data_IF_939680772123
#
_entry.id   IF_939680772123
#
_cell.length_a   1.000
_cell.length_b   1.000
_cell.length_c   1.000
_cell.angle_alpha   90.00
_cell.angle_beta   90.00
_cell.angle_gamma   90.00
#
_symmetry.space_group_name_H-M   'P 1'
#
loop_
_entity.id
_entity.type
_entity.pdbx_description
1 polymer ?
#
# COMPACT_ATOMS: atom_id res chain seq x y z
N UNK A 1 -18.33 17.14 -40.15
CA UNK A 1 -19.61 16.74 -39.97
C UNK A 1 -19.81 15.01 -40.76
N UNK A 2 -19.40 14.12 -39.73
CA UNK A 2 -19.29 12.67 -40.40
C UNK A 2 -19.80 12.16 -38.97
N UNK A 3 -21.07 11.83 -39.12
CA UNK A 3 -21.68 10.36 -38.01
C UNK A 3 -21.08 9.36 -37.73
N UNK A 4 -20.45 8.57 -36.86
CA UNK A 4 -20.19 7.65 -36.45
C UNK A 4 -21.43 6.75 -35.89
N UNK A 5 -22.10 5.61 -36.51
CA UNK A 5 -23.08 4.21 -36.36
C UNK A 5 -22.57 3.66 -35.44
N UNK A 6 -23.71 3.33 -34.48
CA UNK A 6 -23.54 2.33 -33.50
C UNK A 6 -23.88 1.14 -34.11
N UNK A 7 -23.06 -0.18 -34.15
CA UNK A 7 -24.14 -1.57 -34.08
C UNK A 7 -23.28 -2.60 -34.64
N UNK A 8 -23.82 -3.50 -33.56
CA UNK A 8 -23.55 -5.21 -34.01
C UNK A 8 -21.80 -5.57 -33.39
N UNK A 9 -21.48 -6.58 -32.48
CA UNK A 9 -22.24 -8.07 -32.30
C UNK A 9 -22.06 -8.98 -31.28
N UNK A 10 -23.44 -9.16 -31.18
CA UNK A 10 -23.11 -10.15 -30.13
C UNK A 10 -22.77 -11.67 -30.67
N UNK A 11 -21.72 -12.20 -29.95
CA UNK A 11 -21.22 -13.59 -30.63
C UNK A 11 -20.79 -14.48 -29.30
N UNK A 12 -22.38 -15.77 -28.89
CA UNK A 12 -22.21 -16.57 -28.16
C UNK A 12 -21.66 -17.74 -28.69
N UNK A 13 -21.20 -17.81 -27.93
CA UNK A 13 -20.68 -19.80 -27.96
C UNK A 13 -20.64 -20.69 -26.46
N UNK A 14 -21.46 -21.06 -25.90
CA UNK A 14 -21.63 -22.19 -25.37
C UNK A 14 -21.15 -23.97 -25.76
N UNK A 15 -20.53 -24.25 -25.23
CA UNK A 15 -19.87 -25.72 -25.70
C UNK A 15 -20.10 -26.86 -24.00
N UNK A 16 -21.08 -27.46 -23.96
CA UNK A 16 -21.40 -28.54 -22.47
C UNK A 16 -20.28 -29.61 -23.34
N UNK A 17 -19.52 -30.48 -22.49
CA UNK A 17 -18.80 -31.76 -22.63
C UNK A 17 -19.30 -32.75 -21.32
N UNK A 18 -20.24 -33.60 -21.02
CA UNK A 18 -20.30 -34.33 -20.14
C UNK A 18 -19.28 -35.84 -20.81
N UNK A 19 -18.79 -36.46 -19.39
CA UNK A 19 -18.21 -37.97 -19.88
C UNK A 19 -18.15 -37.99 -18.06
N UNK A 20 -18.78 -38.78 -17.62
CA UNK A 20 -19.12 -40.13 -17.68
C UNK A 20 -18.09 -41.20 -16.54
N UNK A 21 -18.45 -41.44 -15.69
CA UNK A 21 -17.59 -42.81 -14.57
C UNK A 21 -16.89 -44.03 -15.09
N UNK A 22 -16.04 -44.32 -14.42
CA UNK A 22 -15.91 -45.84 -14.19
C UNK A 22 -15.41 -46.12 -12.64
N UNK A 23 -16.08 -46.84 -12.26
CA UNK A 23 -15.76 -47.01 -10.46
C UNK A 23 -14.91 -48.85 -10.91
N UNK A 24 -14.33 -48.70 -10.15
CA UNK A 24 -13.26 -50.27 -9.41
C UNK A 24 -12.12 -50.19 -9.26
N UNK A 25 -11.82 -51.01 -8.37
CA UNK A 25 -12.03 -51.51 -7.15
C UNK A 25 -10.65 -52.15 -5.93
N UNK A 26 -11.20 -52.50 -5.05
CA UNK A 26 -10.09 -52.54 -3.63
C UNK A 26 -9.03 -52.99 -3.69
N UNK A 27 -7.92 -53.08 -3.34
CA UNK A 27 -7.35 -53.97 -1.96
C UNK A 27 -6.15 -52.96 -1.38
N UNK A 28 -6.27 -53.69 -0.05
CA UNK A 28 -5.89 -53.42 1.54
C UNK A 28 -4.57 -53.90 1.52
N UNK A 29 -3.66 -53.11 2.15
CA UNK A 29 -2.53 -52.96 2.11
C UNK A 29 -1.71 -52.20 3.13
N UNK A 30 -2.15 -52.00 4.58
CA UNK A 30 -1.13 -51.30 5.85
C UNK A 30 -0.30 -52.30 6.15
N UNK A 31 0.99 -52.22 6.76
CA UNK A 31 1.51 -50.78 7.23
C UNK A 31 3.02 -50.35 6.95
N UNK A 32 3.77 -49.15 7.25
CA UNK A 32 4.35 -48.91 8.57
C UNK A 32 4.44 -47.54 8.75
N UNK A 33 4.82 -47.19 9.32
CA UNK A 33 5.29 -45.75 9.99
C UNK A 33 6.55 -45.29 9.77
N UNK A 34 6.79 -43.89 8.78
CA UNK A 34 8.11 -43.31 9.24
C UNK A 34 7.73 -41.73 9.28
N UNK A 35 8.19 -41.50 10.42
CA UNK A 35 7.84 -40.27 11.06
C UNK A 35 8.84 -38.95 9.72
N UNK A 36 8.41 -38.48 9.64
CA UNK A 36 8.98 -37.17 8.72
C UNK A 36 8.03 -36.09 9.23
N UNK A 37 8.10 -35.50 10.58
CA UNK A 37 8.29 -34.42 11.16
C UNK A 37 8.77 -33.09 9.81
N UNK A 38 7.72 -33.14 8.87
CA UNK A 38 8.25 -31.69 8.13
C UNK A 38 7.63 -30.39 8.82
N UNK A 39 8.51 -29.63 8.81
CA UNK A 39 8.04 -28.27 8.93
C UNK A 39 6.41 -27.55 8.91
N UNK A 40 5.60 -27.81 9.69
CA UNK A 40 3.80 -27.57 9.04
C UNK A 40 4.29 -25.92 8.95
N UNK A 41 4.26 -25.60 7.31
CA UNK A 41 3.83 -24.40 6.95
C UNK A 41 3.03 -24.01 8.10
N UNK A 42 2.67 -22.90 9.17
CA UNK A 42 1.67 -22.30 9.49
C UNK A 42 1.34 -21.05 8.80
N UNK A 43 0.08 -21.30 8.27
CA UNK A 43 -0.17 -20.48 7.14
C UNK A 43 -0.75 -19.40 7.74
N UNK A 44 -0.59 -18.10 6.88
CA UNK A 44 -0.80 -17.09 6.86
C UNK A 44 -2.52 -16.73 7.77
N UNK A 45 -2.72 -16.14 9.45
CA UNK A 45 -3.67 -16.32 9.98
C UNK A 45 -4.77 -15.16 9.38
N UNK A 46 -4.02 -14.48 8.43
CA UNK A 46 -5.15 -13.53 7.89
C UNK A 46 -5.50 -12.57 8.69
N UNK A 47 -4.65 -12.55 9.86
CA UNK A 47 -4.73 -11.27 11.14
C UNK A 47 -3.97 -9.79 10.40
N UNK A 48 -4.72 -8.96 10.80
CA UNK A 48 -4.29 -7.39 11.13
C UNK A 48 -3.65 -7.66 12.00
N UNK A 49 -2.06 -6.53 11.88
CA UNK A 49 -1.60 -5.67 12.60
C UNK A 49 -1.87 -5.42 13.43
N UNK A 50 -1.51 -5.21 14.39
CA UNK A 50 -2.14 -4.79 16.12
C UNK A 50 -1.30 -4.10 16.80
N UNK A 51 -0.99 -2.92 17.16
CA UNK A 51 0.39 -2.24 17.61
C UNK A 51 0.27 -3.61 19.23
N UNK A 52 1.71 -3.41 20.20
CA UNK A 52 1.04 -3.92 21.66
C UNK A 52 0.90 -2.97 22.16
N UNK A 53 0.26 -3.12 23.59
CA UNK A 53 -0.05 -2.42 25.05
C UNK A 53 1.01 -1.51 24.84
N UNK A 54 2.10 -1.81 24.62
CA UNK A 54 3.07 -0.84 25.09
C UNK A 54 3.94 -0.19 24.26
N UNK A 55 3.61 0.07 22.95
CA UNK A 55 4.22 0.42 21.82
C UNK A 55 4.46 2.10 21.65
N UNK A 56 5.70 1.83 21.66
CA UNK A 56 5.70 3.90 21.66
C UNK A 56 5.32 4.70 20.80
N UNK A 57 5.14 3.53 19.48
CA UNK A 57 4.93 4.47 18.01
C UNK A 57 2.99 4.74 18.17
N UNK A 58 2.55 4.10 18.97
CA UNK A 58 0.72 3.71 18.93
C UNK A 58 0.51 5.32 19.73
N UNK A 59 1.02 6.06 20.15
CA UNK A 59 0.79 7.41 20.74
C UNK A 59 1.50 8.48 20.83
N UNK A 60 0.94 10.13 20.21
CA UNK A 60 1.62 10.64 20.71
C UNK A 60 1.51 11.55 19.04
N UNK A 61 2.58 11.93 18.88
CA UNK A 61 3.40 13.05 17.56
C UNK A 61 5.13 12.55 17.50
N UNK A 62 5.09 11.48 16.16
CA UNK A 62 6.48 11.24 16.38
C UNK A 62 6.86 11.88 14.83
N UNK A 63 8.17 12.15 14.80
CA UNK A 63 8.89 12.78 13.75
C UNK A 63 9.81 11.47 13.28
N UNK A 64 9.81 11.33 11.77
CA UNK A 64 10.56 11.23 10.59
C UNK A 64 11.05 11.61 9.34
N UNK A 65 12.09 11.13 9.22
CA UNK A 65 13.06 12.17 7.53
C UNK A 65 12.69 10.87 6.30
N UNK A 66 12.20 11.30 5.10
CA UNK A 66 11.88 10.01 4.50
C UNK A 66 13.38 10.57 3.26
N UNK A 67 14.48 10.25 3.18
CA UNK A 67 14.99 10.61 2.29
C UNK A 67 14.95 10.14 1.09
N UNK A 68 15.35 10.94 -0.73
CA UNK A 68 14.94 10.15 -1.52
C UNK A 68 16.24 10.63 -2.48
N UNK A 69 16.83 9.54 -3.37
CA UNK A 69 18.41 9.99 -3.62
C UNK A 69 18.02 11.23 -4.52
N UNK A 70 19.12 11.74 -4.68
CA UNK A 70 18.70 12.89 -5.81
C UNK A 70 17.94 14.29 -6.11
N UNK A 71 16.98 13.66 -5.26
CA UNK A 71 15.79 14.94 -4.84
C UNK A 71 15.96 15.48 -3.56
N UNK A 72 16.42 14.93 -2.22
CA UNK A 72 16.61 15.62 -0.80
C UNK A 72 15.65 14.81 -0.09
N UNK A 73 15.38 15.37 1.05
CA UNK A 73 15.01 14.79 2.08
C UNK A 73 13.56 16.14 2.59
N UNK A 74 12.61 14.45 2.97
CA UNK A 74 11.31 14.99 3.63
C UNK A 74 11.81 15.45 5.06
N UNK A 75 11.04 16.26 5.93
CA UNK A 75 10.63 15.63 7.16
C UNK A 75 9.24 15.69 7.82
N UNK A 76 8.68 14.70 8.09
CA UNK A 76 7.32 14.58 8.67
C UNK A 76 7.02 14.38 9.97
N UNK A 77 5.85 15.01 10.07
CA UNK A 77 5.01 14.79 11.53
C UNK A 77 4.03 13.65 11.61
N UNK A 78 3.96 12.45 12.57
CA UNK A 78 3.21 11.49 11.98
C UNK A 78 2.54 11.83 13.51
N UNK A 79 0.87 11.91 13.19
CA UNK A 79 -0.05 11.75 14.41
C UNK A 79 -0.52 10.43 14.97
N UNK A 80 0.13 9.75 15.83
CA UNK A 80 -0.33 8.48 16.56
C UNK A 80 -1.95 8.64 17.33
N UNK A 81 -2.23 10.20 17.75
CA UNK A 81 -3.21 10.12 18.40
C UNK A 81 -4.29 10.09 17.70
N UNK A 82 -4.13 10.23 16.34
CA UNK A 82 -5.39 9.77 15.19
C UNK A 82 -5.46 8.89 14.76
N UNK A 83 -4.35 7.91 13.99
CA UNK A 83 -4.32 7.29 13.58
C UNK A 83 -3.16 6.15 14.22
N UNK A 84 -3.33 5.28 15.35
CA UNK A 84 -2.41 4.67 15.87
C UNK A 84 -1.78 3.30 15.44
N UNK A 85 -2.34 3.00 14.68
CA UNK A 85 -2.06 1.58 13.94
C UNK A 85 -1.41 1.88 12.89
N UNK A 86 -1.98 2.61 12.24
CA UNK A 86 -0.90 3.45 10.68
C UNK A 86 0.38 3.84 10.96
N UNK A 87 0.37 4.61 11.95
CA UNK A 87 1.88 5.26 12.55
C UNK A 87 2.61 4.35 13.18
N UNK A 88 1.74 3.62 14.20
CA UNK A 88 3.00 2.67 14.48
C UNK A 88 3.88 1.26 13.31
N UNK A 89 2.47 1.05 12.85
CA UNK A 89 3.09 -0.27 11.74
C UNK A 89 4.33 1.14 10.80
N UNK A 90 3.85 2.21 10.11
CA UNK A 90 4.92 2.60 9.88
C UNK A 90 6.27 3.31 10.38
N UNK A 91 6.19 3.38 11.41
CA UNK A 91 7.22 3.78 12.23
C UNK A 91 8.24 2.10 12.56
N UNK A 92 7.93 0.96 12.30
CA UNK A 92 8.22 -0.41 13.18
C UNK A 92 9.06 -0.40 11.74
N UNK A 93 7.87 -0.44 10.28
CA UNK A 93 8.45 -0.60 9.01
C UNK A 93 9.81 0.01 8.20
N UNK A 94 10.03 1.25 9.30
CA UNK A 94 10.75 2.42 9.32
C UNK A 94 12.12 1.80 9.86
N UNK A 95 12.16 1.88 10.23
CA UNK A 95 12.84 0.93 11.27
C UNK A 95 13.35 -0.33 11.77
N UNK A 96 12.80 -1.39 10.85
CA UNK A 96 13.50 -2.54 10.17
C UNK A 96 14.18 -2.30 8.82
N UNK A 97 13.89 -0.89 8.19
CA UNK A 97 14.39 -0.82 7.04
C UNK A 97 13.69 -0.91 5.75
N UNK A 98 12.63 -1.38 6.02
CA UNK A 98 11.58 -1.81 4.92
C UNK A 98 11.59 -1.08 3.96
N UNK A 99 11.83 0.08 4.01
CA UNK A 99 11.62 1.30 2.72
C UNK A 99 12.72 1.83 1.99
N UNK A 100 13.49 1.29 2.33
CA UNK A 100 15.24 1.28 2.27
C UNK A 100 15.27 0.67 0.52
N UNK A 101 15.23 1.45 -0.23
CA UNK A 101 15.48 1.58 -1.94
C UNK A 101 14.02 1.38 -2.21
N UNK A 102 13.04 1.27 -1.79
CA UNK A 102 11.78 1.11 -2.71
C UNK A 102 11.67 2.32 -3.09
N UNK A 103 10.60 2.81 -3.87
CA UNK A 103 10.42 3.80 -4.92
C UNK A 103 8.80 4.10 -4.74
N UNK A 104 9.10 5.53 -5.45
CA UNK A 104 7.82 5.86 -5.86
C UNK A 104 7.33 5.80 -7.23
N UNK A 105 6.59 4.94 -7.07
CA UNK A 105 6.01 4.54 -8.64
C UNK A 105 5.36 4.56 -9.13
N UNK A 106 4.11 5.50 -8.69
CA UNK A 106 2.90 6.43 -9.10
C UNK A 106 3.07 7.79 -8.59
N UNK A 107 2.92 8.41 -9.93
CA UNK A 107 3.51 10.19 -9.51
C UNK A 107 1.95 10.84 -10.41
N UNK A 108 1.35 11.78 -9.86
CA UNK A 108 0.62 12.63 -10.56
C UNK A 108 0.35 13.64 -10.19
N UNK A 109 0.92 15.08 -10.93
CA UNK A 109 0.96 15.70 -11.28
C UNK A 109 -0.25 16.69 -10.71
N UNK A 110 0.13 17.77 -9.75
CA UNK A 110 -1.39 18.16 -9.47
C UNK A 110 -1.87 17.52 -8.46
N UNK A 111 -1.49 16.17 -7.62
CA UNK A 111 -2.43 15.21 -6.74
C UNK A 111 -1.47 14.92 -6.08
N UNK A 112 -0.53 13.86 -6.25
CA UNK A 112 0.06 12.97 -5.23
C UNK A 112 1.58 12.34 -6.06
N UNK A 113 1.94 11.70 -4.97
CA UNK A 113 3.24 10.94 -5.17
C UNK A 113 3.05 9.89 -4.80
N UNK A 114 2.64 8.85 -4.76
CA UNK A 114 2.76 7.31 -4.41
C UNK A 114 4.10 5.90 -3.63
N UNK A 115 4.52 5.55 -3.03
CA UNK A 115 5.64 4.80 -3.24
C UNK A 115 5.20 3.73 -1.50
N UNK A 116 6.48 3.00 -1.39
CA UNK A 116 6.62 2.06 -0.36
C UNK A 116 5.86 0.23 -0.81
N UNK A 117 5.69 0.48 -1.98
CA UNK A 117 5.60 -1.18 -2.32
C UNK A 117 6.96 -2.00 -2.84
N UNK A 118 6.96 -2.72 -2.17
CA UNK A 118 8.10 -3.82 -2.36
C UNK A 118 8.60 -3.98 -3.65
N UNK A 119 7.46 -4.21 -4.49
CA UNK A 119 7.70 -5.02 -5.92
C UNK A 119 7.12 -3.30 -6.84
N UNK A 120 7.25 -2.19 -5.97
CA UNK A 120 7.28 -1.18 -7.21
C UNK A 120 6.40 -1.07 -8.57
N UNK A 121 5.27 -1.70 -8.44
CA UNK A 121 4.13 -1.90 -9.44
C UNK A 121 2.79 -1.57 -8.71
N UNK A 122 2.39 -1.28 -7.75
CA UNK A 122 1.31 -0.83 -7.04
C UNK A 122 0.79 -1.79 -6.31
N UNK A 123 0.96 -3.34 -6.54
CA UNK A 123 0.38 -4.82 -6.15
C UNK A 123 0.94 -5.50 -4.82
N UNK A 124 2.38 -5.15 -3.99
CA UNK A 124 3.04 -5.25 -2.77
C UNK A 124 2.65 -4.71 -1.98
N UNK A 125 3.00 -5.12 -0.77
CA UNK A 125 3.02 -4.52 0.90
C UNK A 125 3.84 -5.70 1.59
N UNK A 126 3.60 -4.68 2.84
CA UNK A 126 4.44 -5.66 4.18
C UNK A 126 3.41 -7.27 4.00
N UNK A 127 4.18 -7.62 4.95
CA UNK A 127 3.18 -9.15 5.36
C UNK A 127 2.15 -8.82 6.06
N UNK A 128 1.62 -8.13 6.76
CA UNK A 128 0.53 -8.19 7.70
C UNK A 128 -0.34 -6.49 6.83
N UNK A 129 -1.59 -6.79 6.88
CA UNK A 129 -2.41 -5.53 6.75
C UNK A 129 -2.85 -4.70 7.80
N UNK A 130 -2.88 -4.04 7.67
CA UNK A 130 -3.67 -2.91 9.24
C UNK A 130 -5.08 -2.93 8.87
N UNK A 131 -5.69 -2.05 10.01
CA UNK A 131 -7.00 -1.70 9.88
C UNK A 131 -6.80 -0.15 9.42
N UNK A 132 -7.64 0.32 8.59
CA UNK A 132 -8.46 1.25 8.10
C UNK A 132 -8.61 2.34 8.96
N UNK A 133 -7.46 3.08 9.38
CA UNK A 133 -8.41 4.50 10.45
C UNK A 133 -8.76 5.74 9.52
N UNK A 134 -10.06 5.33 9.36
CA UNK A 134 -10.94 6.78 8.52
C UNK A 134 -12.22 6.81 8.41
N UNK A 135 -12.65 7.48 8.36
CA UNK A 135 -14.41 7.89 9.03
C UNK A 135 -15.51 6.81 8.48
N UNK A 136 -15.03 6.39 7.11
CA UNK A 136 -16.01 5.43 6.31
C UNK A 136 -15.81 3.96 6.58
N UNK A 137 -14.94 3.77 7.55
CA UNK A 137 -14.51 2.74 7.97
C UNK A 137 -14.74 2.71 9.49
N UNK A 138 -15.42 3.33 10.40
CA UNK A 138 -15.62 3.39 11.29
C UNK A 138 -14.44 4.26 12.42
N UNK A 139 -13.47 4.84 11.54
CA UNK A 139 -12.45 5.54 13.00
C UNK A 139 -12.74 6.90 12.33
N UNK A 140 -12.57 7.61 13.81
CA UNK A 140 -12.67 8.88 13.44
C UNK A 140 -11.07 9.43 13.54
N UNK A 141 -11.34 10.16 12.24
CA UNK A 141 -9.65 10.78 11.34
C UNK A 141 -10.13 11.77 10.95
N UNK A 142 -9.93 12.90 11.04
CA UNK A 142 -10.35 14.47 10.59
C UNK A 142 -8.91 15.43 10.55
N UNK A 143 -7.93 14.10 10.07
CA UNK A 143 -6.70 14.61 9.33
C UNK A 143 -7.07 14.59 7.54
N UNK A 144 -7.19 16.68 7.26
CA UNK A 144 -7.77 16.45 5.56
C UNK A 144 -6.68 16.38 4.68
N UNK A 145 -6.78 16.08 3.70
CA UNK A 145 -5.64 15.76 2.55
C UNK A 145 -5.75 16.81 1.64
N UNK A 146 -4.95 17.82 2.58
CA UNK A 146 -4.22 19.18 1.83
C UNK A 146 -3.15 18.93 1.78
N UNK A 147 -2.41 20.02 1.02
CA UNK A 147 -0.80 19.58 0.49
C UNK A 147 0.36 19.38 1.57
N UNK A 148 1.15 18.74 1.49
CA UNK A 148 2.02 17.72 2.23
C UNK A 148 1.43 16.41 3.31
N UNK A 149 -0.11 16.39 2.98
CA UNK A 149 -0.47 15.34 3.81
C UNK A 149 0.05 14.13 3.69
N UNK A 150 0.44 13.12 4.52
CA UNK A 150 1.42 11.58 4.45
C UNK A 150 -0.42 11.07 4.56
N UNK A 151 -0.58 10.15 3.48
CA UNK A 151 -1.36 9.01 4.32
C UNK A 151 -1.47 7.72 3.22
N UNK A 152 -2.53 6.49 3.78
CA UNK A 152 -1.74 5.23 3.65
C UNK A 152 -2.97 4.96 1.91
N UNK A 153 -2.40 4.08 1.04
CA UNK A 153 -2.81 3.71 -0.01
C UNK A 153 -3.56 2.34 0.28
N UNK A 154 -4.73 1.80 -0.29
CA UNK A 154 -5.31 0.53 -0.19
C UNK A 154 -6.19 0.35 -1.20
N UNK A 155 -6.44 -0.78 -1.47
CA UNK A 155 -7.29 -1.62 -2.04
C UNK A 155 -8.69 -0.66 -2.39
N UNK A 156 -9.56 -1.97 -2.47
CA UNK A 156 -11.16 -1.47 -2.45
C UNK A 156 -11.50 -1.74 -0.77
N UNK A 157 -10.81 -3.03 -0.44
CA UNK A 157 -11.10 -3.33 0.96
C UNK A 157 -10.45 -2.00 1.82
N UNK A 158 -11.49 -1.82 2.99
CA UNK A 158 -11.14 -0.90 3.69
C UNK A 158 -9.71 -1.15 5.19
N UNK A 159 -9.59 -2.47 4.99
CA UNK A 159 -8.31 -3.49 6.07
C UNK A 159 -7.69 -3.36 4.59
N UNK A 160 -6.74 -3.23 3.77
CA UNK A 160 -6.41 -3.70 2.88
C UNK A 160 -4.89 -2.85 2.81
N UNK A 161 -4.54 -1.69 3.48
CA UNK A 161 -3.11 -1.25 3.36
C UNK A 161 -2.00 -1.72 4.45
N UNK A 162 -1.23 -1.85 4.18
CA UNK A 162 -0.16 -2.55 4.95
C UNK A 162 1.25 -1.78 5.01
N UNK A 163 2.03 -1.38 3.67
CA UNK A 163 2.72 -0.22 3.68
C UNK A 163 2.99 0.52 2.29
N UNK A 164 1.91 0.57 2.15
CA UNK A 164 2.15 1.76 0.57
C UNK A 164 1.76 3.05 1.29
N UNK A 165 2.10 4.08 0.91
CA UNK A 165 1.25 5.63 1.34
C UNK A 165 1.53 6.32 -0.04
N UNK A 166 0.87 7.85 0.50
CA UNK A 166 0.88 8.68 -0.73
C UNK A 166 1.20 10.04 -0.17
N UNK A 167 1.83 10.96 -0.83
CA UNK A 167 2.22 12.52 0.01
C UNK A 167 1.50 13.04 -1.05
N UNK A 168 0.69 14.37 -0.67
CA UNK A 168 -0.03 14.84 -1.10
C UNK A 168 0.93 16.09 -1.82
N UNK A 169 0.46 16.31 -2.80
CA UNK A 169 1.11 17.16 -3.98
C UNK A 169 0.44 18.68 -3.57
N UNK A 170 -1.20 18.52 -4.15
CA UNK A 170 -2.10 19.44 -4.02
C UNK A 170 -3.46 18.62 -3.09
N UNK A 171 -3.96 19.87 -2.64
CA UNK A 171 -5.51 19.56 -1.92
C UNK A 171 -6.90 18.82 -2.97
N UNK A 172 -6.55 17.48 -2.00
CA UNK A 172 -8.12 16.69 -2.36
C UNK A 172 -8.86 16.40 -1.44
N UNK A 173 -10.16 16.76 -1.51
CA UNK A 173 -10.85 16.74 -0.33
C UNK A 173 -11.91 15.93 -0.71
N UNK A 174 -11.71 15.03 -1.77
CA UNK A 174 -12.59 13.84 -2.23
C UNK A 174 -11.98 12.73 -1.12
N UNK A 175 -10.53 12.61 -0.64
CA UNK A 175 -10.16 11.31 0.26
C UNK A 175 -10.47 11.34 1.60
N UNK A 176 -10.81 12.60 2.26
CA UNK A 176 -11.20 13.08 3.64
C UNK A 176 -12.24 11.87 3.69
N UNK A 177 -12.15 11.26 5.05
CA UNK A 177 -12.71 10.47 5.72
C UNK A 177 -12.63 8.93 4.53
N UNK A 178 -12.15 8.82 3.59
CA UNK A 178 -11.85 7.80 2.87
C UNK A 178 -10.85 6.72 2.53
N UNK A 179 -9.30 7.78 2.85
CA UNK A 179 -8.16 7.02 3.72
C UNK A 179 -7.66 7.53 4.67
N UNK A 180 -6.71 6.30 5.02
CA UNK A 180 -6.40 6.97 6.52
C UNK A 180 -4.83 7.60 6.59
N UNK A 181 -5.20 9.50 6.20
CA UNK A 181 -4.22 10.51 7.26
C UNK A 181 -3.97 10.38 8.40
N UNK A 182 -2.23 10.01 8.25
CA UNK A 182 -1.70 9.84 9.62
C UNK A 182 -0.50 10.89 9.83
N UNK A 183 -0.30 11.92 9.04
CA UNK A 183 0.68 12.81 9.44
C UNK A 183 0.86 14.05 8.01
N UNK A 184 2.06 14.96 8.15
CA UNK A 184 2.20 15.63 7.13
C UNK A 184 3.53 16.08 7.38
N UNK A 185 4.12 16.37 5.84
CA UNK A 185 5.24 16.93 5.94
C UNK A 185 5.60 18.09 6.23
N UNK A 186 6.51 18.46 7.19
CA UNK A 186 6.90 19.80 7.94
C UNK A 186 7.70 20.60 7.43
N UNK A 187 8.99 19.65 6.68
CA UNK A 187 9.85 20.55 5.50
C UNK A 187 10.21 19.76 4.79
N UNK A 188 10.84 20.35 3.61
CA UNK A 188 11.49 19.60 2.44
C UNK A 188 10.08 19.19 1.44
N UNK A 189 8.92 19.78 1.31
CA UNK A 189 7.75 19.76 0.49
C UNK A 189 8.12 20.03 -1.25
N UNK A 190 9.08 20.60 -1.18
CA UNK A 190 9.80 21.31 -2.30
C UNK A 190 10.30 19.63 -3.25
N UNK A 191 10.39 18.33 -2.50
CA UNK A 191 10.85 17.07 -3.27
C UNK A 191 9.90 17.00 -4.04
N UNK A 192 8.70 16.77 -2.99
CA UNK A 192 7.41 16.45 -4.22
C UNK A 192 7.09 16.90 -5.32
N UNK A 193 7.45 18.79 -5.22
CA UNK A 193 6.98 19.00 -6.59
C UNK A 193 8.41 18.89 -7.31
N UNK A 194 9.29 18.53 -7.40
CA UNK A 194 10.94 18.43 -8.23
C UNK A 194 10.03 16.83 -8.92
N UNK A 195 10.18 15.70 -7.87
CA UNK A 195 9.35 14.88 -8.60
C UNK A 195 8.43 14.83 -9.58
N UNK A 196 7.26 15.34 -8.97
CA UNK A 196 6.01 15.66 -9.94
C UNK A 196 6.52 16.23 -11.33
N UNK A 197 7.37 17.49 -11.18
CA UNK A 197 7.88 17.92 -12.68
C UNK A 197 8.78 17.36 -12.99
N UNK A 198 9.94 16.38 -12.83
CA UNK A 198 10.76 15.89 -13.47
C UNK A 198 10.75 13.95 -13.81
N UNK A 199 10.11 13.69 -12.82
CA UNK A 199 9.70 12.06 -13.43
C UNK A 199 8.56 11.99 -14.54
N UNK A 200 9.46 11.00 -15.84
CA UNK A 200 7.87 10.74 -16.61
C UNK A 200 6.76 9.76 -16.36
N UNK A 201 6.22 9.96 -16.72
CA UNK A 201 4.90 9.02 -16.47
C UNK A 201 5.01 8.70 -17.47
N UNK A 202 3.79 6.97 -17.62
CA UNK A 202 3.73 6.35 -18.55
C UNK A 202 2.37 6.48 -19.23
N UNK A 203 1.25 6.80 -18.07
CA UNK A 203 -0.24 6.80 -18.64
C UNK A 203 -0.82 7.40 -17.67
N UNK A 204 -2.16 8.34 -17.90
CA UNK A 204 -3.21 9.41 -17.02
C UNK A 204 -3.34 8.68 -15.72
N UNK A 205 -2.70 7.63 -15.44
CA UNK A 205 -2.83 6.78 -13.42
C UNK A 205 -1.65 7.63 -13.36
N UNK A 206 -0.52 7.35 -13.53
CA UNK A 206 0.68 8.35 -13.24
C UNK A 206 1.72 6.89 -12.85
N UNK A 207 1.39 5.87 -13.73
CA UNK A 207 2.48 4.67 -13.93
C UNK A 207 4.33 4.96 -14.35
N UNK A 208 4.87 5.16 -13.30
CA UNK A 208 5.73 5.34 -13.53
C UNK A 208 7.35 3.87 -14.08
N UNK A 209 8.01 4.23 -14.92
CA UNK A 209 8.75 3.21 -15.86
C UNK A 209 9.79 2.85 -14.67
N UNK A 210 10.31 1.53 -14.19
CA UNK A 210 11.25 0.94 -12.63
C UNK A 210 12.28 1.91 -13.09
N UNK A 211 12.97 2.06 -13.92
CA UNK A 211 14.20 2.87 -14.80
C UNK A 211 14.20 4.22 -14.17
N UNK A 212 12.42 5.10 -13.95
CA UNK A 212 12.35 6.25 -13.61
C UNK A 212 11.91 6.70 -12.59
N UNK A 213 11.82 5.16 -11.51
CA UNK A 213 11.23 5.33 -10.22
C UNK A 213 11.77 6.31 -9.29
N UNK A 214 11.75 7.34 -8.57
CA UNK A 214 12.67 7.74 -7.29
C UNK A 214 12.70 7.07 -6.41
N UNK A 215 14.08 6.79 -6.10
CA UNK A 215 14.45 5.72 -5.08
C UNK A 215 14.44 6.50 -3.56
N UNK A 216 13.52 5.57 -2.63
CA UNK A 216 13.98 6.12 -1.34
C UNK A 216 15.27 5.52 -0.83
N UNK A 217 15.73 6.50 -0.57
CA UNK A 217 16.99 5.85 0.41
C UNK A 217 17.15 5.62 1.85
N UNK A 218 15.94 5.60 2.47
CA UNK A 218 16.14 5.66 3.58
C UNK A 218 14.61 6.34 3.95
N UNK A 219 13.91 5.94 5.14
CA UNK A 219 12.97 6.14 6.63
C UNK A 219 13.30 6.20 7.87
N UNK A 220 13.99 7.17 8.38
CA UNK A 220 14.23 6.97 9.95
C UNK A 220 13.57 7.48 10.50
N UNK A 221 12.85 7.09 11.59
CA UNK A 221 12.21 7.78 12.98
C UNK A 221 13.17 8.72 13.64
N UNK A 222 13.19 10.04 14.08
CA UNK A 222 14.06 10.70 14.69
C UNK A 222 13.69 11.12 16.28
N UNK A 223 12.88 10.41 16.63
CA UNK A 223 12.33 10.52 18.26
C UNK A 223 13.40 10.35 19.21
#
# INVERSE_FOLDING_TARGET
MRTFDRREALGLAALLGTSLLTLSGCESGEPTAADSSAPSDEGEDGSLYVPAEDDPYATGVHHATIEVEGYGTMEVALNANVAPITVSNFCHLAEEGFYDGLTFHRIIEGFMIQGGDPQGNGTGGAEKNIKGEFSSNGVENNIPHVRGTISMARSQDPDSASSQFFIMQETAEHLDGEYAAFGNVTSGIEVVDAICESVPVEDSNGTVAAENQPVIAAISVVD
#
